data_IF_992034079004
#
_entry.id   IF_992034079004
#
_cell.length_a   1.000
_cell.length_b   1.000
_cell.length_c   1.000
_cell.angle_alpha   90.00
_cell.angle_beta   90.00
_cell.angle_gamma   90.00
#
_symmetry.space_group_name_H-M   'P 1'
#
loop_
_entity.id
_entity.type
_entity.pdbx_description
1 polymer ?
#
# COMPACT_ATOMS: atom_id res chain seq x y z
N UNK A 1 3.62 13.89 0.65
CA UNK A 1 3.64 13.62 -0.56
C UNK A 1 2.12 12.87 -1.05
N UNK A 2 1.55 12.84 -1.95
CA UNK A 2 0.61 12.16 -2.02
C UNK A 2 0.70 11.57 -3.41
N UNK A 3 0.13 9.83 -3.36
CA UNK A 3 0.22 9.05 -5.02
C UNK A 3 -1.56 8.76 -4.39
N UNK A 4 -2.24 8.94 -5.74
CA UNK A 4 -3.60 8.53 -5.95
C UNK A 4 -3.97 7.16 -6.56
N UNK A 5 -4.93 6.89 -6.02
CA UNK A 5 -4.94 5.12 -6.81
C UNK A 5 -5.53 5.40 -7.85
N UNK A 6 -5.91 6.23 -9.08
CA UNK A 6 -5.96 6.19 -10.72
C UNK A 6 -4.51 7.50 -11.13
N UNK A 7 -3.74 7.04 -11.28
CA UNK A 7 -2.29 8.32 -11.95
C UNK A 7 -2.67 8.40 -13.28
N UNK A 8 -2.52 9.75 -13.32
CA UNK A 8 -2.71 10.41 -14.41
C UNK A 8 -1.30 11.10 -14.94
N UNK A 9 -0.51 10.94 -15.96
CA UNK A 9 0.72 11.67 -16.31
C UNK A 9 0.46 12.50 -18.10
N UNK A 10 1.63 13.45 -18.07
CA UNK A 10 1.39 14.31 -19.63
C UNK A 10 1.97 12.99 -20.17
N UNK A 11 1.15 12.46 -21.38
CA UNK A 11 1.39 11.68 -22.35
C UNK A 11 2.64 12.11 -22.61
N UNK A 12 2.78 13.26 -23.22
CA UNK A 12 4.37 13.84 -23.98
C UNK A 12 5.44 13.47 -23.12
N UNK A 13 5.66 13.94 -22.15
CA UNK A 13 6.58 13.26 -21.21
C UNK A 13 7.11 11.67 -20.96
N UNK A 14 8.40 11.25 -20.89
CA UNK A 14 8.84 10.17 -20.99
C UNK A 14 8.69 10.16 -18.47
N UNK A 15 8.63 8.94 -18.81
CA UNK A 15 7.94 8.37 -17.14
C UNK A 15 9.34 9.65 -15.95
N UNK A 16 10.92 9.70 -16.40
CA UNK A 16 11.77 10.57 -16.32
C UNK A 16 11.50 11.61 -16.32
N UNK A 17 11.17 12.28 -17.26
CA UNK A 17 10.94 13.95 -16.87
C UNK A 17 9.33 14.12 -16.26
N UNK A 18 8.03 13.21 -16.12
CA UNK A 18 7.07 13.32 -15.01
C UNK A 18 7.78 13.34 -13.86
N UNK A 19 8.75 12.69 -13.29
CA UNK A 19 9.10 12.44 -11.72
C UNK A 19 9.71 14.12 -11.92
N UNK A 20 10.52 14.39 -12.49
CA UNK A 20 11.22 15.31 -12.81
C UNK A 20 10.27 17.07 -12.12
N UNK A 21 9.12 17.18 -12.83
CA UNK A 21 8.30 18.20 -12.70
C UNK A 21 7.57 17.57 -11.31
N UNK A 22 7.05 15.98 -11.49
CA UNK A 22 6.63 16.33 -10.15
C UNK A 22 7.44 16.70 -8.77
N UNK A 23 8.42 16.28 -8.75
CA UNK A 23 9.96 16.26 -7.72
C UNK A 23 9.89 18.15 -7.58
N UNK A 24 10.19 18.71 -8.45
CA UNK A 24 10.28 20.14 -9.25
C UNK A 24 8.76 20.96 -8.28
N UNK A 25 8.01 20.47 -8.49
CA UNK A 25 6.24 20.67 -7.69
C UNK A 25 6.13 20.86 -6.08
N UNK A 26 7.29 20.19 -5.70
CA UNK A 26 7.57 19.86 -4.72
C UNK A 26 8.50 20.69 -4.06
N UNK A 27 8.99 21.38 -4.74
CA UNK A 27 10.55 22.10 -4.45
C UNK A 27 12.10 21.52 -4.00
N UNK A 28 11.99 20.12 -4.57
CA UNK A 28 12.52 19.46 -4.76
C UNK A 28 13.58 18.93 -5.90
N UNK A 29 15.48 19.40 -5.92
CA UNK A 29 16.02 18.99 -6.79
C UNK A 29 15.85 16.96 -6.95
N UNK A 30 15.52 17.57 -8.73
CA UNK A 30 15.87 15.85 -9.03
C UNK A 30 17.12 15.22 -8.64
N UNK A 31 18.12 16.01 -9.12
CA UNK A 31 19.47 15.53 -9.15
C UNK A 31 20.05 15.45 -7.39
N UNK A 32 19.61 15.86 -6.85
CA UNK A 32 19.81 15.61 -5.31
C UNK A 32 18.79 14.31 -4.35
N UNK A 33 18.07 14.25 -5.14
CA UNK A 33 16.80 12.89 -4.58
C UNK A 33 17.12 11.73 -5.16
N UNK A 34 16.81 10.61 -3.98
CA UNK A 34 16.58 9.54 -4.49
C UNK A 34 16.12 8.90 -5.93
N UNK A 35 15.75 9.26 -6.26
CA UNK A 35 14.75 8.88 -8.16
C UNK A 35 15.89 7.86 -8.42
N UNK A 36 17.44 8.19 -8.94
CA UNK A 36 17.74 6.91 -9.75
C UNK A 36 17.80 5.92 -8.93
N UNK A 37 17.97 5.80 -7.86
CA UNK A 37 17.75 4.68 -7.01
C UNK A 37 16.30 3.75 -6.87
N UNK A 38 15.20 4.73 -6.73
CA UNK A 38 14.06 4.41 -7.31
C UNK A 38 13.73 3.85 -8.61
N UNK A 39 13.79 4.58 -9.55
CA UNK A 39 13.87 4.10 -10.59
C UNK A 39 14.36 2.43 -11.09
N UNK A 40 15.54 2.67 -10.10
CA UNK A 40 16.20 1.03 -10.13
C UNK A 40 15.48 0.05 -9.50
N UNK A 41 14.87 0.25 -8.19
CA UNK A 41 14.14 -0.66 -7.71
C UNK A 41 12.77 -0.60 -8.25
N UNK A 42 11.92 -0.08 -8.53
CA UNK A 42 10.81 -0.08 -9.36
C UNK A 42 10.75 -0.74 -10.61
N UNK A 43 12.20 -1.11 -10.92
CA UNK A 43 12.12 -1.66 -12.64
C UNK A 43 11.91 -0.83 -13.11
N UNK A 44 11.66 0.73 -13.29
CA UNK A 44 11.37 1.54 -14.37
C UNK A 44 11.93 1.83 -15.71
N UNK A 45 11.54 1.92 -16.76
CA UNK A 45 12.56 2.45 -17.65
C UNK A 45 11.79 3.97 -18.03
N UNK A 46 12.64 4.88 -17.51
CA UNK A 46 12.26 6.19 -17.52
C UNK A 46 12.35 7.16 -19.21
N UNK A 47 12.61 6.11 -20.23
CA UNK A 47 12.85 7.20 -21.15
C UNK A 47 11.75 7.16 -22.01
N UNK A 48 10.91 6.14 -21.76
CA UNK A 48 9.23 5.97 -22.62
C UNK A 48 8.48 6.82 -21.93
N UNK A 49 7.70 7.39 -22.90
CA UNK A 49 6.65 8.04 -23.00
C UNK A 49 5.68 7.63 -21.99
N UNK A 50 5.08 8.59 -21.33
CA UNK A 50 4.00 8.24 -20.41
C UNK A 50 2.58 7.83 -20.49
N UNK A 51 2.23 8.66 -22.18
CA UNK A 51 1.44 7.96 -22.83
C UNK A 51 0.93 6.21 -23.18
N UNK A 52 2.38 5.58 -23.23
CA UNK A 52 2.50 4.35 -23.65
C UNK A 52 2.79 3.21 -22.55
N UNK A 53 2.65 4.03 -20.99
CA UNK A 53 2.45 3.02 -20.22
C UNK A 53 1.50 2.22 -19.62
N UNK A 54 1.72 1.36 -19.21
CA UNK A 54 0.06 0.62 -18.61
C UNK A 54 -0.05 0.97 -16.95
N UNK A 55 -1.14 0.73 -16.51
CA UNK A 55 -1.77 1.64 -14.89
C UNK A 55 -0.73 1.01 -14.33
N UNK A 56 -0.30 0.03 -14.34
CA UNK A 56 1.32 -0.57 -13.21
C UNK A 56 2.64 0.70 -13.50
N UNK A 57 3.00 0.79 -14.64
CA UNK A 57 4.03 1.53 -14.99
C UNK A 57 3.57 3.42 -14.30
N UNK A 58 2.63 3.96 -14.76
CA UNK A 58 1.94 4.81 -14.41
C UNK A 58 1.87 5.19 -12.76
N UNK A 59 1.63 3.89 -12.03
CA UNK A 59 1.68 3.90 -10.86
C UNK A 59 3.25 3.57 -10.16
N UNK A 60 3.91 2.85 -10.55
CA UNK A 60 5.34 3.27 -10.56
C UNK A 60 6.23 4.83 -10.34
N UNK A 61 5.54 5.34 -11.65
CA UNK A 61 6.14 6.65 -11.50
C UNK A 61 5.48 7.67 -10.47
N UNK A 62 4.37 7.79 -10.27
CA UNK A 62 3.86 8.30 -8.76
C UNK A 62 4.81 8.15 -7.75
N UNK A 63 4.63 6.40 -7.67
CA UNK A 63 5.20 6.14 -6.14
C UNK A 63 6.78 6.34 -6.12
N UNK A 64 7.62 6.63 -7.02
CA UNK A 64 9.17 7.33 -7.52
C UNK A 64 8.41 8.47 -6.68
N UNK A 65 8.06 9.39 -7.42
CA UNK A 65 8.11 10.44 -7.49
C UNK A 65 7.92 11.15 -6.07
N UNK A 66 7.25 10.29 -5.43
CA UNK A 66 6.48 10.92 -3.87
C UNK A 66 7.70 10.05 -2.96
N UNK A 67 8.73 9.17 -3.26
CA UNK A 67 9.19 8.50 -2.38
C UNK A 67 10.64 9.35 -2.51
N UNK A 68 10.84 9.93 -3.12
CA UNK A 68 11.88 10.47 -3.76
C UNK A 68 12.05 12.37 -3.43
N UNK A 69 11.07 12.28 -2.92
CA UNK A 69 10.34 13.79 -2.25
C UNK A 69 10.89 13.47 -0.62
N UNK A 70 11.77 12.44 0.00
CA UNK A 70 11.36 12.36 1.59
C UNK A 70 10.69 13.37 1.80
N UNK A 71 9.46 13.40 2.03
CA UNK A 71 8.50 14.06 2.77
C UNK A 71 8.28 13.25 4.01
N UNK A 72 7.61 14.46 5.02
CA UNK A 72 7.28 14.06 6.35
C UNK A 72 5.89 13.48 6.56
N UNK A 73 5.15 13.35 5.74
CA UNK A 73 3.77 12.79 5.27
C UNK A 73 3.54 12.01 3.99
N UNK A 74 3.46 10.63 3.89
CA UNK A 74 3.26 10.19 2.63
C UNK A 74 1.76 9.76 2.95
N UNK A 75 0.62 10.09 1.66
CA UNK A 75 -0.52 9.84 1.71
C UNK A 75 -0.60 8.69 0.53
N UNK A 76 -1.15 7.65 0.57
CA UNK A 76 -0.96 6.72 -0.44
C UNK A 76 -2.54 5.95 -0.78
N UNK A 77 -3.19 6.55 -2.22
CA UNK A 77 -4.56 5.78 -1.77
C UNK A 77 -4.38 4.30 -3.13
N UNK A 78 -4.77 3.46 -2.59
CA UNK A 78 -4.40 2.10 -3.42
C UNK A 78 -2.76 2.06 -3.65
N UNK A 79 -1.71 2.44 -3.23
CA UNK A 79 -0.57 2.38 -3.84
C UNK A 79 0.13 1.03 -4.19
N UNK A 80 -0.65 0.06 -4.29
CA UNK A 80 -0.39 -1.45 -5.12
C UNK A 80 -1.45 -1.85 -6.18
N UNK A 81 -2.22 -1.04 -6.69
CA UNK A 81 -3.04 -1.04 -7.44
C UNK A 81 -2.40 -0.80 -9.18
N UNK A 82 -2.39 -2.27 -9.92
CA UNK A 82 -1.92 -2.54 -10.69
C UNK A 82 -0.58 -3.04 -10.96
N UNK A 83 -0.03 -3.22 -9.95
CA UNK A 83 1.41 -3.23 -9.58
C UNK A 83 1.73 -4.94 -9.49
N UNK A 84 2.25 -5.93 -9.83
CA UNK A 84 2.79 -6.64 -10.02
C UNK A 84 2.99 -7.44 -8.56
N UNK A 85 2.93 -8.62 -7.75
CA UNK A 85 3.32 -8.70 -6.38
C UNK A 85 4.84 -8.54 -5.85
N UNK A 86 6.09 -8.71 -6.94
CA UNK A 86 7.29 -8.05 -6.63
C UNK A 86 7.59 -6.72 -6.13
N UNK A 87 6.56 -5.84 -7.05
CA UNK A 87 6.52 -4.49 -7.63
C UNK A 87 5.86 -3.69 -5.97
N UNK A 88 4.90 -4.48 -5.66
CA UNK A 88 4.21 -4.00 -4.44
C UNK A 88 5.03 -4.45 -3.13
N UNK A 89 6.02 -5.74 -2.85
CA UNK A 89 6.78 -6.08 -2.11
C UNK A 89 7.86 -4.83 -1.93
N UNK A 90 8.04 -3.74 -2.97
CA UNK A 90 9.09 -3.14 -2.65
C UNK A 90 8.97 -1.47 -2.85
N UNK A 91 7.51 -1.24 -3.08
CA UNK A 91 6.94 -0.84 -2.36
C UNK A 91 6.64 -0.31 -0.92
N UNK A 92 6.14 -1.87 -0.26
CA UNK A 92 5.64 -1.66 1.09
C UNK A 92 7.67 -1.85 2.00
N UNK A 93 8.25 -2.41 1.35
CA UNK A 93 9.77 -2.20 1.85
C UNK A 93 10.03 -0.62 1.91
N UNK A 94 9.87 0.01 0.90
CA UNK A 94 10.11 1.61 0.83
C UNK A 94 9.23 2.47 1.74
N UNK A 95 7.94 2.05 2.10
CA UNK A 95 7.12 2.62 3.05
C UNK A 95 7.78 2.63 4.53
N UNK A 96 8.34 1.42 4.56
CA UNK A 96 8.58 0.93 5.68
C UNK A 96 9.77 1.93 6.06
N UNK A 97 10.82 1.65 5.01
CA UNK A 97 12.20 2.40 5.13
C UNK A 97 11.65 3.98 5.82
N UNK A 98 10.24 4.92 4.81
CA UNK A 98 10.51 6.26 4.89
C UNK A 98 9.78 6.47 6.51
N UNK A 99 9.21 5.21 6.74
CA UNK A 99 8.36 5.39 8.13
C UNK A 99 9.61 5.36 9.51
N UNK A 100 10.58 4.57 9.03
CA UNK A 100 11.95 4.28 9.89
C UNK A 100 12.23 5.19 10.22
N UNK A 101 12.65 6.42 8.87
CA UNK A 101 13.49 7.40 8.76
C UNK A 101 12.28 8.49 9.56
N UNK A 102 11.14 8.85 10.18
CA UNK A 102 10.58 9.31 10.85
C UNK A 102 9.66 10.25 10.09
N UNK A 103 8.72 9.64 8.74
CA UNK A 103 7.90 10.05 7.89
C UNK A 103 6.43 9.36 8.87
N UNK A 104 5.34 10.13 8.75
CA UNK A 104 4.22 9.22 8.74
C UNK A 104 3.21 9.29 7.62
N UNK A 105 3.14 7.89 7.68
CA UNK A 105 2.12 6.97 6.35
C UNK A 105 1.06 6.80 6.72
N UNK A 106 0.45 7.27 5.29
CA UNK A 106 -1.33 7.00 5.68
C UNK A 106 -1.78 6.26 4.36
N UNK A 107 -2.37 5.32 4.41
CA UNK A 107 -2.29 4.20 3.35
C UNK A 107 -3.58 3.39 3.10
N UNK A 108 -4.59 3.74 2.08
CA UNK A 108 -5.65 3.24 1.63
C UNK A 108 -5.44 1.91 1.09
N UNK A 109 -6.19 0.51 1.35
CA UNK A 109 -6.14 -0.49 0.56
C UNK A 109 -7.39 -1.24 1.06
N UNK A 110 -7.82 -1.76 -0.19
CA UNK A 110 -9.26 -3.21 0.12
C UNK A 110 -8.20 -4.28 0.32
N UNK A 111 -7.07 -4.52 0.65
CA UNK A 111 -6.27 -5.94 0.49
C UNK A 111 -5.40 -6.14 1.71
N UNK A 112 -6.63 -7.07 2.82
CA UNK A 112 -6.15 -6.91 4.21
C UNK A 112 -4.63 -7.33 4.54
N UNK A 113 -4.36 -8.48 3.57
CA UNK A 113 -2.89 -8.70 3.61
C UNK A 113 -1.66 -7.75 3.61
N UNK A 114 -1.77 -6.75 3.04
CA UNK A 114 -0.88 -5.37 2.64
C UNK A 114 -0.94 -4.58 4.30
N UNK A 115 -2.32 -4.14 4.63
CA UNK A 115 -2.64 -3.91 5.59
C UNK A 115 -1.84 -4.44 6.99
N UNK A 116 -2.04 -5.77 6.69
CA UNK A 116 -1.22 -6.32 7.88
C UNK A 116 0.23 -6.19 8.06
N UNK A 117 0.52 -6.20 7.30
CA UNK A 117 1.97 -6.04 6.43
C UNK A 117 2.62 -4.34 6.86
N UNK A 118 1.83 -3.84 6.64
CA UNK A 118 2.43 -2.43 6.64
C UNK A 118 2.00 -1.47 7.91
N UNK A 119 0.85 -1.72 8.34
CA UNK A 119 0.13 -0.48 9.05
C UNK A 119 0.19 -1.33 10.66
N UNK A 120 0.27 -0.10 11.70
CA UNK A 120 0.30 -0.31 13.02
C UNK A 120 -1.46 0.07 13.87
N UNK A 121 -1.90 0.68 13.04
CA UNK A 121 -3.37 1.25 13.31
C UNK A 121 -4.39 1.31 11.79
N UNK A 122 -5.77 1.00 11.99
CA UNK A 122 -6.30 0.73 10.69
C UNK A 122 -7.72 0.85 11.25
N UNK A 123 -8.14 1.71 10.61
CA UNK A 123 -9.50 2.12 10.52
C UNK A 123 -10.49 2.00 9.01
N UNK A 124 -11.41 1.37 9.86
CA UNK A 124 -12.37 0.68 8.73
C UNK A 124 -13.34 1.26 8.69
N UNK A 125 -13.60 1.70 7.13
CA UNK A 125 -14.58 2.93 6.69
C UNK A 125 -15.53 1.67 5.80
N UNK A 126 -17.01 1.91 6.48
CA UNK A 126 -18.06 1.50 5.17
C UNK A 126 -19.53 2.25 5.44
N UNK A 127 -19.80 2.40 4.15
CA UNK A 127 -20.51 3.53 3.53
C UNK A 127 -21.08 5.18 4.05
N UNK A 128 -19.53 5.03 4.37
CA UNK A 128 -18.18 6.80 4.62
C UNK A 128 -19.14 6.82 6.13
N UNK A 129 -18.65 5.73 6.64
CA UNK A 129 -18.97 6.29 8.49
C UNK A 129 -17.56 4.69 9.00
N UNK A 130 -16.89 5.12 10.07
CA UNK A 130 -16.35 4.15 10.49
C UNK A 130 -16.68 3.55 11.29
N UNK A 131 -16.44 2.05 11.13
CA UNK A 131 -17.33 1.07 11.76
C UNK A 131 -16.29 0.71 12.96
N UNK A 132 -15.01 0.28 12.69
CA UNK A 132 -13.97 0.35 13.43
C UNK A 132 -12.85 0.63 13.46
N UNK A 133 -11.86 1.24 14.62
CA UNK A 133 -10.60 1.66 14.57
C UNK A 133 -10.12 1.04 15.74
N UNK A 134 -8.31 0.74 15.73
CA UNK A 134 -7.57 0.49 16.16
C UNK A 134 -6.24 -0.33 15.86
N UNK A 135 -5.46 -0.82 16.86
CA UNK A 135 -4.42 -1.41 16.22
C UNK A 135 -4.62 -2.77 15.84
N UNK A 136 -3.76 -3.38 14.89
CA UNK A 136 -4.30 -4.53 14.47
C UNK A 136 -4.26 -5.72 15.54
N UNK A 137 -3.25 -5.95 16.38
CA UNK A 137 -3.56 -6.50 17.16
C UNK A 137 -5.01 -6.70 17.69
N UNK A 138 -5.29 -5.86 18.30
CA UNK A 138 -7.47 -5.48 18.61
C UNK A 138 -8.03 -6.03 18.03
N UNK A 139 -7.77 -6.07 16.18
CA UNK A 139 -8.24 -6.34 15.42
C UNK A 139 -8.52 -7.91 15.52
N UNK A 140 -7.52 -8.29 15.40
CA UNK A 140 -7.24 -9.82 14.92
C UNK A 140 -8.25 -10.73 15.56
N UNK A 141 -8.72 -10.38 16.94
CA UNK A 141 -9.18 -10.66 18.40
C UNK A 141 -10.90 -11.31 17.32
N UNK A 142 -10.82 -10.78 16.47
CA UNK A 142 -12.75 -10.52 15.61
C UNK A 142 -12.17 -11.66 14.52
N UNK A 143 -11.17 -12.23 13.63
CA UNK A 143 -11.15 -12.54 12.92
C UNK A 143 -11.61 -14.39 13.68
N UNK A 144 -13.01 -14.98 12.88
CA UNK A 144 -13.26 -16.38 13.33
C UNK A 144 -13.30 -17.14 12.06
N UNK A 145 -11.95 -17.63 12.27
CA UNK A 145 -11.62 -18.71 11.04
C UNK A 145 -12.74 -20.33 11.78
N UNK A 146 -13.41 -20.55 10.33
CA UNK A 146 -14.49 -21.31 10.61
C UNK A 146 -13.68 -22.75 9.99
N UNK A 147 -12.88 -23.52 10.03
CA UNK A 147 -11.96 -24.52 9.17
C UNK A 147 -13.04 -25.64 8.88
N UNK A 148 -13.74 -26.24 8.06
CA UNK A 148 -14.34 -27.30 8.03
C UNK A 148 -13.05 -28.43 6.98
N UNK A 149 -13.12 -29.18 7.88
CA UNK A 149 -12.30 -30.91 7.40
C UNK A 149 -13.58 -32.15 6.72
N UNK A 150 -12.98 -32.38 5.98
CA UNK A 150 -14.09 -33.59 5.57
C UNK A 150 -13.20 -34.78 5.36
N UNK A 151 -12.86 -35.89 6.34
CA UNK A 151 -11.96 -37.01 6.10
C UNK A 151 -13.20 -38.12 5.97
N UNK A 152 -12.79 -38.97 5.29
CA UNK A 152 -14.08 -39.64 4.80
C UNK A 152 -15.51 -39.43 4.93
N UNK A 153 -15.91 -40.91 5.01
CA UNK A 153 -17.14 -41.11 4.97
C UNK A 153 -17.79 -40.67 5.70
N UNK A 154 -17.15 -39.99 7.08
CA UNK A 154 -17.43 -39.34 8.51
C UNK A 154 -17.72 -37.63 8.19
N UNK A 155 -18.33 -36.75 8.94
CA UNK A 155 -18.09 -35.68 9.14
C UNK A 155 -17.75 -35.56 10.29
N UNK A 156 -16.17 -35.27 10.49
CA UNK A 156 -15.54 -34.85 12.20
C UNK A 156 -15.79 -33.40 11.89
N UNK A 157 -16.98 -32.90 13.04
CA UNK A 157 -16.92 -31.56 13.01
C UNK A 157 -15.47 -31.29 14.71
N UNK A 158 -14.38 -30.67 14.17
CA UNK A 158 -13.46 -30.51 15.19
C UNK A 158 -13.68 -28.84 15.49
N UNK A 159 -14.93 -28.71 16.49
CA UNK A 159 -15.06 -27.78 17.17
C UNK A 159 -14.15 -27.50 18.35
N UNK A 160 -13.37 -26.60 18.19
CA UNK A 160 -12.46 -25.92 19.41
C UNK A 160 -13.20 -25.25 20.14
N UNK A 161 -13.73 -25.91 21.21
CA UNK A 161 -14.29 -25.48 22.38
C UNK A 161 -13.53 -24.36 23.23
N UNK A 162 -13.77 -23.40 23.04
CA UNK A 162 -12.88 -22.21 23.45
C UNK A 162 -14.32 -21.43 24.77
N UNK A 163 -14.24 -22.42 25.90
CA UNK A 163 -15.16 -21.92 26.65
C UNK A 163 -15.17 -20.47 27.45
N UNK A 164 -16.04 -19.50 27.56
CA UNK A 164 -16.10 -18.17 27.64
C UNK A 164 -17.35 -17.84 28.11
N UNK A 165 -18.25 -18.11 28.90
CA UNK A 165 -19.49 -18.10 29.24
C UNK A 165 -19.69 -16.56 29.30
N UNK A 166 -20.83 -16.19 28.88
CA UNK A 166 -21.52 -14.91 29.08
C UNK A 166 -22.78 -14.77 29.81
N UNK A 167 -23.48 -14.93 31.23
CA UNK A 167 -23.83 -14.82 31.65
C UNK A 167 -24.95 -13.43 31.69
N UNK A 168 -26.37 -13.75 31.48
CA UNK A 168 -27.37 -13.03 31.42
C UNK A 168 -27.15 -11.91 32.25
N UNK A 169 -27.33 -10.58 32.20
CA UNK A 169 -28.36 -9.66 32.91
C UNK A 169 -28.43 -8.64 31.94
#
# INVERSE_FOLDING_TARGET
AYVPGDVSLWPQLTGGECIDVLLRLRGVDPASSRKAELIERFELDPTKRSGTYSKGNRQKVALVAALAADAELFIFDEPTSGLDPLMAKQFQTSAREAAGRGAAVLMSSHILSEVEELCESVTIIRAGKTVQAGTLAQLRHLRRSRVRVTVGDGDVDAGGHGDGGFADA
#
